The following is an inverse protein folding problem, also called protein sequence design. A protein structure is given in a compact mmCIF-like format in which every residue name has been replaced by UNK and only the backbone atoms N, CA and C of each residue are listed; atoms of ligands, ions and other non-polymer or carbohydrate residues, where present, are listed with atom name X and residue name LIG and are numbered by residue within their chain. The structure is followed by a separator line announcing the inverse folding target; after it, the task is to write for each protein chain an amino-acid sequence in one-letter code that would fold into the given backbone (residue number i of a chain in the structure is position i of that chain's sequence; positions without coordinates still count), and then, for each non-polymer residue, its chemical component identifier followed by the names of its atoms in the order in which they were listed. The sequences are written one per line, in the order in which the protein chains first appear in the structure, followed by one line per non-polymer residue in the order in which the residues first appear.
data_IF_302230437058
#
_entry.id   IF_302230437058
#
_cell.length_a   1.000
_cell.length_b   1.000
_cell.length_c   1.000
_cell.angle_alpha   90.00
_cell.angle_beta   90.00
_cell.angle_gamma   90.00
#
_symmetry.space_group_name_H-M   'P 1'
#
loop_
_entity.id
_entity.type
_entity.pdbx_description
1 polymer ?
#
# COMPACT_ATOMS: atom_id res chain seq x y z
N UNK A 1 29.64 -0.29 -16.27
CA UNK A 1 30.45 -0.23 -14.89
C UNK A 1 30.43 -1.44 -13.99
N UNK A 2 31.97 -1.46 -14.11
CA UNK A 2 32.15 -2.73 -12.88
C UNK A 2 33.10 -2.32 -12.05
N UNK A 3 33.37 -2.87 -10.88
CA UNK A 3 33.69 -2.63 -9.43
C UNK A 3 35.34 -3.73 -10.56
N UNK A 4 36.84 -2.88 -9.69
CA UNK A 4 37.51 -3.71 -10.27
C UNK A 4 38.05 -4.89 -9.43
N UNK A 5 37.47 -4.68 -7.86
CA UNK A 5 37.66 -5.74 -6.87
C UNK A 5 35.62 -6.26 -6.55
N UNK A 6 36.17 -7.29 -7.17
CA UNK A 6 34.65 -8.41 -7.10
C UNK A 6 34.61 -8.75 -5.24
N UNK A 7 35.07 -9.25 -4.48
CA UNK A 7 35.28 -9.12 -3.34
C UNK A 7 34.81 -8.38 -2.66
N UNK A 8 34.66 -6.51 -3.40
CA UNK A 8 33.95 -5.17 -2.58
C UNK A 8 33.61 -5.22 -3.57
N UNK A 9 32.64 -4.90 -4.13
CA UNK A 9 32.17 -4.19 -5.18
C UNK A 9 31.69 -2.38 -4.81
N UNK A 10 31.96 -1.35 -5.61
CA UNK A 10 31.46 -0.07 -5.37
C UNK A 10 29.81 0.17 -5.83
N UNK A 11 29.03 0.71 -4.95
CA UNK A 11 27.82 0.87 -4.91
C UNK A 11 26.96 0.09 -4.73
N UNK A 12 27.53 -0.78 -3.61
CA UNK A 12 26.07 -1.75 -3.38
C UNK A 12 25.44 -1.05 -1.58
N UNK A 13 24.58 -1.75 -1.10
CA UNK A 13 23.78 -1.40 0.07
C UNK A 13 24.65 -1.38 0.80
N UNK A 14 25.50 -2.68 0.97
CA UNK A 14 26.11 -3.29 2.52
C UNK A 14 24.87 -3.70 3.86
N UNK A 15 25.15 -3.17 4.61
CA UNK A 15 24.63 -3.03 5.50
C UNK A 15 23.19 -2.01 5.40
N UNK A 16 22.90 -1.20 5.05
CA UNK A 16 21.84 -0.33 4.38
C UNK A 16 20.57 -1.27 4.58
N UNK A 17 19.20 -0.08 5.97
CA UNK A 17 18.13 -0.41 5.91
C UNK A 17 17.83 -0.19 4.44
N UNK A 18 17.01 -0.46 3.87
CA UNK A 18 16.33 -0.25 2.08
C UNK A 18 14.93 -0.15 2.13
N UNK A 19 14.51 1.23 2.10
CA UNK A 19 12.92 1.21 1.92
C UNK A 19 12.03 0.58 1.14
N UNK A 20 12.33 -0.10 0.28
CA UNK A 20 11.71 -0.59 -0.97
C UNK A 20 12.12 -2.40 -0.93
N UNK A 21 12.65 -2.87 0.20
CA UNK A 21 12.98 -3.99 0.55
C UNK A 21 12.23 -5.69 0.38
N UNK A 22 11.66 -4.57 0.71
CA UNK A 22 9.61 -5.96 0.99
C UNK A 22 8.71 -5.42 -0.56
N UNK A 23 9.69 -4.71 -0.83
CA UNK A 23 8.21 -4.55 -2.86
C UNK A 23 7.79 -5.37 -3.63
N UNK A 24 8.77 -6.56 -3.40
CA UNK A 24 7.71 -7.92 -4.05
C UNK A 24 7.09 -8.93 -2.81
N UNK A 25 7.36 -8.38 -1.49
CA UNK A 25 6.01 -8.87 -0.67
C UNK A 25 5.00 -7.94 -0.62
N UNK A 26 4.95 -7.10 -0.71
CA UNK A 26 3.83 -5.54 -0.45
C UNK A 26 2.73 -6.31 -2.22
N UNK A 27 4.00 -6.40 -3.12
CA UNK A 27 2.93 -6.80 -4.45
C UNK A 27 2.55 -8.94 -4.51
N UNK A 28 2.72 -9.20 -3.56
CA UNK A 28 2.22 -10.44 -3.24
C UNK A 28 0.73 -10.01 -2.39
N UNK A 29 0.51 -9.62 -1.49
CA UNK A 29 -0.35 -8.98 -0.77
C UNK A 29 -1.63 -8.06 -1.77
N UNK A 30 -1.04 -7.19 -2.59
CA UNK A 30 -2.11 -6.79 -3.50
C UNK A 30 -2.56 -7.71 -4.35
N UNK A 31 -1.83 -9.12 -4.80
CA UNK A 31 -2.50 -9.89 -5.80
C UNK A 31 -2.79 -11.12 -4.87
N UNK A 32 -3.04 -10.69 -3.47
CA UNK A 32 -3.73 -11.78 -2.70
C UNK A 32 -3.04 -13.35 -2.91
N UNK A 33 -1.53 -13.04 -3.10
CA UNK A 33 -0.72 -14.30 -3.25
C UNK A 33 -0.43 -14.93 -1.60
N UNK A 34 -0.38 -14.06 -0.06
CA UNK A 34 -0.45 -14.20 0.60
C UNK A 34 1.19 -13.88 0.54
N UNK A 35 1.85 -14.41 2.23
CA UNK A 35 3.33 -14.45 2.49
C UNK A 35 4.38 -15.15 1.23
N UNK A 36 5.28 -14.40 1.05
CA UNK A 36 6.49 -14.78 0.59
C UNK A 36 7.45 -15.60 1.52
N UNK A 37 7.78 -13.79 2.84
CA UNK A 37 8.63 -14.31 3.72
C UNK A 37 7.96 -14.60 5.01
N UNK A 38 8.64 -15.21 6.03
CA UNK A 38 8.19 -14.82 7.35
C UNK A 38 7.45 -13.90 7.56
N UNK A 39 6.31 -13.78 8.52
CA UNK A 39 5.19 -13.01 8.54
C UNK A 39 6.30 -12.00 9.40
N UNK A 40 6.88 -12.96 10.86
CA UNK A 40 7.47 -12.08 11.30
C UNK A 40 8.89 -11.08 11.05
N UNK A 41 8.83 -11.75 10.25
CA UNK A 41 10.58 -10.74 9.76
C UNK A 41 10.05 -9.85 8.69
N UNK A 42 8.54 -9.60 8.01
CA UNK A 42 7.97 -8.98 7.18
C UNK A 42 7.80 -7.45 8.07
N UNK A 43 6.75 -7.83 9.41
CA UNK A 43 6.50 -7.04 10.35
C UNK A 43 7.90 -6.58 10.76
N UNK A 44 8.84 -6.75 11.43
CA UNK A 44 10.22 -6.46 11.81
C UNK A 44 10.98 -5.68 10.98
N UNK A 45 10.33 -5.90 9.50
CA UNK A 45 12.10 -5.21 8.60
C UNK A 45 10.44 -3.76 8.35
N UNK A 46 9.66 -3.63 8.87
CA UNK A 46 8.44 -2.38 8.32
C UNK A 46 8.81 -1.71 9.60
N UNK A 47 9.17 -1.94 10.87
CA UNK A 47 9.43 -1.24 12.04
C UNK A 47 10.49 -0.68 11.61
N UNK A 48 11.64 -1.68 11.20
CA UNK A 48 12.60 -1.18 11.40
C UNK A 48 13.29 0.05 10.11
N UNK A 49 12.32 0.10 8.96
CA UNK A 49 12.64 1.02 8.17
C UNK A 49 11.65 2.20 8.51
N UNK A 50 10.53 2.42 9.61
CA UNK A 50 9.76 3.29 10.41
C UNK A 50 11.28 4.11 10.67
N UNK A 51 11.72 3.28 11.86
CA UNK A 51 12.49 3.45 13.03
C UNK A 51 13.79 4.41 12.49
N UNK A 52 14.46 4.15 11.03
CA UNK A 52 16.07 4.31 10.69
C UNK A 52 15.57 4.84 9.16
N UNK A 53 14.68 4.77 8.57
CA UNK A 53 14.64 5.89 7.47
C UNK A 53 14.05 7.04 7.20
N UNK A 54 12.93 6.53 8.38
CA UNK A 54 11.97 7.90 9.20
C UNK A 54 12.91 9.36 9.16
N UNK A 55 12.35 10.63 8.76
CA UNK A 55 12.81 11.79 9.07
C UNK A 55 11.56 12.98 9.04
N UNK A 56 11.41 13.15 10.47
CA UNK A 56 10.52 14.29 10.60
C UNK A 56 10.62 15.72 10.19
N UNK A 57 12.05 15.60 9.81
CA UNK A 57 12.49 16.81 9.07
C UNK A 57 13.46 16.99 8.28
N UNK A 58 13.82 17.33 7.51
CA UNK A 58 14.60 17.49 6.06
C UNK A 58 15.53 18.61 6.20
N UNK A 59 15.61 19.66 6.75
CA UNK A 59 16.12 21.33 7.49
C UNK A 59 17.57 20.53 7.30
N UNK A 60 18.63 20.17 7.70
CA UNK A 60 19.50 19.51 7.96
C UNK A 60 20.00 18.17 6.89
N UNK A 61 18.96 17.46 6.29
CA UNK A 61 19.60 16.36 5.51
C UNK A 61 20.39 17.08 4.51
N UNK A 62 21.45 16.28 4.67
CA UNK A 62 22.78 16.31 3.27
C UNK A 62 21.91 15.11 2.49
N UNK A 63 21.59 15.31 1.25
CA UNK A 63 20.92 14.69 0.41
C UNK A 63 22.74 14.66 -0.50
N UNK A 64 23.37 13.86 -1.15
CA UNK A 64 24.28 13.67 -2.33
C UNK A 64 24.05 13.84 -4.04
N UNK A 65 22.50 13.26 -3.96
CA UNK A 65 22.47 13.59 -5.42
C UNK A 65 21.04 14.37 -5.77
N UNK A 66 19.95 13.95 -5.43
CA UNK A 66 18.66 14.68 -5.79
C UNK A 66 17.56 14.96 -5.14
N UNK A 67 17.13 15.73 -4.53
CA UNK A 67 16.43 16.00 -3.73
C UNK A 67 14.79 16.30 -4.04
N UNK A 68 13.90 15.04 -3.29
CA UNK A 68 12.32 15.37 -4.13
C UNK A 68 11.79 15.69 -2.62
N UNK A 69 12.25 15.72 -1.40
CA UNK A 69 11.57 16.47 -0.38
C UNK A 69 12.77 17.10 -0.01
N UNK A 70 12.02 18.31 1.26
CA UNK A 70 13.25 19.50 1.53
C UNK A 70 12.46 20.10 2.44
N UNK A 71 13.60 20.84 3.01
CA UNK A 71 13.08 21.29 4.37
C UNK A 71 12.11 21.11 5.78
N UNK A 72 11.49 21.17 5.71
CA UNK A 72 11.11 20.65 7.40
C UNK A 72 9.72 19.96 6.65
N UNK A 73 9.51 19.16 5.21
CA UNK A 73 9.13 18.06 5.25
C UNK A 73 9.42 16.79 5.90
N UNK A 74 8.96 15.96 6.26
CA UNK A 74 8.95 14.63 6.43
C UNK A 74 8.67 13.34 5.49
N UNK A 75 9.71 12.39 5.56
CA UNK A 75 9.90 11.42 4.57
C UNK A 75 10.63 10.32 5.09
N UNK A 76 10.31 8.83 4.35
CA UNK A 76 11.41 7.67 4.41
C UNK A 76 12.03 7.58 3.14
N UNK A 77 13.86 7.94 3.31
CA UNK A 77 14.72 7.83 2.82
C UNK A 77 14.79 6.50 2.34
N UNK A 78 15.56 6.47 0.85
CA UNK A 78 16.13 5.32 0.24
C UNK A 78 16.77 4.64 1.26
N UNK A 79 17.90 4.76 1.68
CA UNK A 79 18.09 3.91 3.22
C UNK A 79 19.11 4.68 4.09
N UNK A 80 19.13 3.70 4.86
CA UNK A 80 19.57 4.24 5.84
C UNK A 80 20.97 3.16 6.57
N UNK A 81 21.70 3.91 7.06
CA UNK A 81 23.13 2.83 7.79
C UNK A 81 23.09 2.78 9.25
N UNK A 82 21.95 2.08 10.08
CA UNK A 82 22.12 1.73 11.81
C UNK A 82 23.40 1.81 12.23
N UNK A 83 24.39 0.86 11.19
CA UNK A 83 25.35 0.15 11.64
C UNK A 83 26.76 0.64 11.18
N UNK A 84 27.44 0.12 9.62
CA UNK A 84 28.14 0.55 8.75
C UNK A 84 27.89 0.58 7.49
N UNK A 85 28.17 1.94 6.60
CA UNK A 85 28.10 2.26 5.62
C UNK A 85 29.35 1.80 4.54
N UNK A 86 29.02 1.44 3.22
CA UNK A 86 30.37 1.33 2.48
C UNK A 86 30.93 2.60 2.11
N UNK A 87 32.02 2.66 2.23
CA UNK A 87 32.93 3.73 1.58
C UNK A 87 32.03 4.71 0.16
N UNK A 88 31.54 3.68 -0.65
CA UNK A 88 30.82 4.13 -2.02
C UNK A 88 29.77 3.21 -2.02
N UNK A 89 28.58 4.26 -0.98
CA UNK A 89 27.36 3.29 -0.98
C UNK A 89 26.77 3.39 -2.65
N UNK A 90 25.49 2.98 -2.65
CA UNK A 90 24.57 3.37 -4.11
C UNK A 90 24.27 4.40 -4.01
N UNK A 91 23.82 5.42 -5.16
CA UNK A 91 23.93 7.32 -5.15
C UNK A 91 22.99 7.62 -4.68
N UNK A 92 21.68 6.69 -4.36
CA UNK A 92 20.18 7.12 -4.26
C UNK A 92 20.33 7.19 -2.59
N UNK A 93 20.88 6.50 -1.69
CA UNK A 93 20.51 6.23 -0.47
C UNK A 93 20.19 7.35 0.46
N UNK A 94 20.39 8.81 0.06
CA UNK A 94 20.07 9.84 0.99
C UNK A 94 18.25 10.60 -0.14
N UNK A 95 17.69 9.89 -1.15
CA UNK A 95 17.11 10.25 -1.29
C UNK A 95 15.72 9.97 -1.12
N UNK A 96 14.54 10.60 -1.22
CA UNK A 96 13.10 10.47 -1.06
C UNK A 96 12.39 9.97 -2.32
N UNK A 97 12.08 9.17 -2.45
CA UNK A 97 11.25 8.50 -3.29
C UNK A 97 9.89 7.83 -3.60
N UNK A 98 8.74 8.85 -3.63
CA UNK A 98 7.62 8.96 -3.37
C UNK A 98 7.08 7.58 -3.77
N UNK A 99 7.52 6.81 -4.95
CA UNK A 99 6.76 5.37 -4.94
C UNK A 99 7.43 4.10 -4.20
N UNK A 100 8.37 4.41 -3.30
CA UNK A 100 8.52 3.64 -2.31
C UNK A 100 8.58 4.02 -0.90
N UNK A 101 7.67 4.84 -0.71
CA UNK A 101 7.57 5.92 0.77
C UNK A 101 6.10 4.82 0.31
N UNK A 102 5.23 5.05 -0.87
CA UNK A 102 3.68 4.21 -0.67
C UNK A 102 3.78 2.77 -0.69
N UNK A 103 4.80 2.33 -0.99
CA UNK A 103 5.26 0.76 -0.88
C UNK A 103 5.17 0.29 0.79
N UNK A 104 6.31 0.78 0.76
CA UNK A 104 6.46 0.04 2.46
C UNK A 104 5.30 0.91 3.76
N UNK A 105 4.48 1.88 3.44
CA UNK A 105 3.65 2.49 4.08
C UNK A 105 2.46 1.91 4.04
N UNK A 106 2.01 0.83 2.57
CA UNK A 106 1.26 0.38 2.43
C UNK A 106 1.35 -1.19 2.57
N UNK A 107 2.45 -1.80 3.26
CA UNK A 107 3.10 -3.04 3.48
C UNK A 107 2.47 -2.47 5.17
N UNK A 108 3.46 -1.71 5.88
CA UNK A 108 2.48 -1.23 7.16
C UNK A 108 1.28 -1.85 7.63
N UNK A 109 0.33 -0.97 6.35
CA UNK A 109 -1.10 -1.46 6.60
C UNK A 109 -1.65 -2.67 6.59
N UNK A 110 -1.12 -3.28 5.69
CA UNK A 110 -0.89 -4.81 5.65
C UNK A 110 -0.93 -5.72 6.95
N UNK A 111 -0.21 -5.52 7.84
CA UNK A 111 1.07 -5.98 8.67
C UNK A 111 0.12 -5.17 9.86
N UNK A 112 -0.82 -4.27 9.63
CA UNK A 112 -1.53 -3.68 11.14
C UNK A 112 -0.66 -2.27 11.87
N UNK A 113 0.24 -2.33 11.23
CA UNK A 113 0.93 -1.03 11.69
C UNK A 113 0.15 0.01 11.23
N UNK A 114 -1.13 0.39 11.21
CA UNK A 114 -1.76 1.38 10.88
C UNK A 114 -1.29 2.62 10.56
N UNK A 115 -1.24 3.25 12.01
CA UNK A 115 -0.38 4.28 12.54
C UNK A 115 0.30 5.01 11.50
N UNK A 116 1.53 4.55 11.71
CA UNK A 116 2.73 4.64 10.79
C UNK A 116 2.16 3.90 9.66
N UNK A 117 1.64 3.45 8.96
CA UNK A 117 1.57 3.69 7.40
C UNK A 117 0.66 4.87 6.86
N UNK A 118 -0.27 5.27 7.80
CA UNK A 118 -0.95 6.48 7.65
C UNK A 118 -0.39 7.35 7.81
N UNK A 119 0.25 7.84 8.61
CA UNK A 119 1.71 8.83 8.47
C UNK A 119 2.41 9.08 7.74
N UNK A 120 3.17 7.82 7.39
CA UNK A 120 3.87 8.12 5.82
C UNK A 120 3.02 8.53 4.82
N UNK A 121 2.00 8.14 4.50
CA UNK A 121 1.06 8.27 3.43
C UNK A 121 0.52 9.94 3.76
N UNK A 122 0.27 10.31 5.18
CA UNK A 122 -0.25 11.39 4.88
C UNK A 122 0.83 12.97 5.00
N UNK A 123 2.19 12.47 5.17
CA UNK A 123 3.37 13.06 4.94
C UNK A 123 3.73 13.04 3.46
N UNK A 124 3.28 11.81 2.57
CA UNK A 124 3.74 12.50 1.03
C UNK A 124 2.58 13.55 0.69
N UNK A 125 1.44 12.85 0.98
CA UNK A 125 0.19 14.24 0.74
C UNK A 125 0.12 15.76 1.10
N UNK A 126 0.99 16.08 2.02
CA UNK A 126 1.66 17.17 2.17
C UNK A 126 2.09 17.80 1.33
N UNK A 127 2.88 16.70 0.97
CA UNK A 127 4.35 17.09 0.39
C UNK A 127 3.67 17.84 -1.34
N UNK A 128 2.50 16.96 -1.97
CA UNK A 128 1.29 17.29 -2.48
C UNK A 128 0.06 17.99 -2.78
N UNK A 129 0.35 18.40 -2.03
CA UNK A 129 -1.38 19.63 -1.53
C UNK A 129 -1.57 20.34 -2.68
N UNK A 130 -1.12 20.23 -3.64
CA UNK A 130 -1.37 21.14 -4.91
C UNK A 130 -0.91 22.83 -4.75
N UNK A 131 -0.31 23.04 -3.40
CA UNK A 131 0.22 24.61 -3.28
C UNK A 131 1.77 24.61 -3.51
N UNK A 132 2.30 23.32 -2.83
CA UNK A 132 4.14 22.81 -2.60
C UNK A 132 4.19 22.24 -4.16
N UNK A 133 3.72 21.58 -4.69
CA UNK A 133 3.60 20.56 -5.02
C UNK A 133 2.48 20.28 -6.19
N UNK A 134 2.33 19.89 -7.66
CA UNK A 134 1.45 19.05 -7.78
C UNK A 134 0.56 17.75 -7.69
N UNK A 135 -0.36 17.30 -7.29
CA UNK A 135 -0.94 16.28 -7.03
C UNK A 135 -0.60 15.08 -7.99
N UNK A 136 -0.70 15.76 -8.77
CA UNK A 136 -0.80 15.10 -10.25
C UNK A 136 0.44 14.78 -10.71
N UNK A 137 1.59 15.25 -10.57
CA UNK A 137 3.11 15.07 -10.74
C UNK A 137 3.94 14.67 -10.07
N UNK A 138 4.71 13.45 -9.93
CA UNK A 138 5.48 12.91 -9.35
C UNK A 138 6.68 13.63 -9.95
N UNK A 139 7.46 14.08 -9.02
CA UNK A 139 8.59 14.96 -9.57
C UNK A 139 10.09 13.80 -9.94
N UNK A 140 10.11 12.63 -9.41
CA UNK A 140 11.29 11.91 -9.47
C UNK A 140 11.52 11.44 -10.84
N UNK A 141 12.55 11.52 -11.53
CA UNK A 141 12.95 10.85 -12.75
C UNK A 141 12.29 11.95 -13.99
N UNK A 142 12.45 13.07 -13.45
CA UNK A 142 11.39 13.83 -14.37
C UNK A 142 10.31 13.99 -14.76
N UNK A 143 9.27 14.12 -14.24
CA UNK A 143 7.99 14.33 -14.00
C UNK A 143 6.92 12.71 -14.11
N UNK A 144 5.86 12.95 -13.35
CA UNK A 144 4.98 11.99 -13.77
C UNK A 144 5.16 10.85 -13.73
N UNK A 145 6.03 10.26 -12.75
CA UNK A 145 6.83 9.14 -12.51
C UNK A 145 5.87 7.76 -12.23
N UNK A 146 5.45 6.71 -12.88
CA UNK A 146 4.41 5.97 -12.38
C UNK A 146 4.18 5.21 -11.49
N UNK A 147 5.66 5.47 -10.51
CA UNK A 147 5.82 4.40 -9.36
C UNK A 147 4.79 4.88 -7.89
N UNK A 148 4.65 6.07 -8.57
CA UNK A 148 3.56 6.82 -7.45
C UNK A 148 1.98 6.01 -7.33
N UNK A 149 1.53 5.62 -8.64
CA UNK A 149 0.98 5.22 -8.43
C UNK A 149 0.15 3.77 -7.30
N UNK A 150 1.73 2.88 -6.54
CA UNK A 150 1.25 2.29 -5.25
C UNK A 150 0.30 2.94 -4.39
N UNK A 151 0.16 4.35 -4.10
CA UNK A 151 -1.18 4.91 -3.56
C UNK A 151 -2.14 4.03 -3.71
N UNK A 152 -2.69 3.84 -4.90
CA UNK A 152 -3.99 3.19 -5.36
C UNK A 152 -3.96 1.88 -4.41
N UNK A 153 -2.99 1.31 -3.69
CA UNK A 153 -3.32 -0.35 -3.18
C UNK A 153 -3.79 0.20 -1.88
N UNK A 154 -3.43 1.43 -1.29
CA UNK A 154 -3.74 1.84 0.19
C UNK A 154 -5.40 1.60 0.36
N UNK A 155 -6.08 1.99 -0.82
CA UNK A 155 -7.56 1.25 -0.51
C UNK A 155 -7.29 0.06 -0.41
N UNK A 156 -6.92 -0.68 -1.24
CA UNK A 156 -7.23 -2.14 -0.86
C UNK A 156 -6.35 -2.77 0.01
N UNK A 157 -5.48 -2.28 0.94
CA UNK A 157 -5.53 -2.63 2.15
C UNK A 157 -5.88 -2.03 3.58
N UNK A 158 -6.42 -0.67 3.35
CA UNK A 158 -7.26 -0.24 3.88
C UNK A 158 -8.65 -0.95 4.41
N UNK A 159 -9.44 -1.35 3.10
CA UNK A 159 -10.41 -2.39 3.07
C UNK A 159 -10.71 -3.51 2.99
N UNK A 160 -9.64 -4.40 3.17
CA UNK A 160 -9.22 -5.45 2.69
C UNK A 160 -10.10 -6.25 1.23
N UNK A 161 -10.47 -5.04 0.67
CA UNK A 161 -11.18 -5.61 -0.73
C UNK A 161 -9.98 -6.50 -2.04
N UNK A 162 -10.69 -7.56 -2.00
CA UNK A 162 -10.45 -8.03 -2.91
C UNK A 162 -11.34 -8.97 -3.93
N UNK A 163 -11.68 -9.22 -5.65
CA UNK A 163 -12.25 -9.68 -6.34
C UNK A 163 -11.81 -10.72 -7.69
N UNK A 164 -12.25 -11.62 -7.47
CA UNK A 164 -11.96 -12.83 -8.63
C UNK A 164 -13.11 -12.76 -9.36
N UNK A 165 -12.65 -12.78 -10.50
CA UNK A 165 -13.76 -12.72 -11.51
C UNK A 165 -13.49 -13.95 -12.26
N UNK A 166 -12.80 -14.95 -11.79
CA UNK A 166 -12.87 -16.35 -12.13
C UNK A 166 -14.01 -17.12 -11.36
N UNK A 167 -14.04 -17.18 -9.86
CA UNK A 167 -14.90 -17.33 -8.46
C UNK A 167 -16.00 -16.50 -8.53
N UNK A 168 -15.87 -15.35 -8.95
CA UNK A 168 -17.06 -14.09 -8.20
C UNK A 168 -17.02 -14.04 -7.11
N UNK A 169 -15.88 -14.12 -6.39
CA UNK A 169 -16.10 -13.92 -5.46
C UNK A 169 -15.54 -12.42 -4.86
N UNK A 170 -16.29 -11.54 -4.07
CA UNK A 170 -15.78 -10.30 -3.49
C UNK A 170 -15.73 -10.71 -2.09
N UNK A 171 -14.49 -9.63 -1.74
CA UNK A 171 -14.07 -10.39 -0.35
C UNK A 171 -13.55 -8.72 -0.02
N UNK A 172 -14.43 -8.43 1.34
CA UNK A 172 -13.52 -7.36 2.25
C UNK A 172 -13.37 -7.88 3.90
N UNK A 173 -12.46 -6.63 4.01
CA UNK A 173 -11.74 -6.93 5.60
C UNK A 173 -13.11 -6.81 6.52
N UNK A 174 -13.11 -7.05 8.21
CA UNK A 174 -14.12 -7.32 9.08
C UNK A 174 -14.56 -5.59 9.49
N UNK A 175 -13.66 -4.51 9.33
CA UNK A 175 -14.31 -3.18 9.70
C UNK A 175 -15.66 -2.47 9.50
N UNK A 176 -16.19 -2.14 10.34
CA UNK A 176 -17.61 -1.50 9.64
C UNK A 176 -17.23 0.18 9.37
N UNK A 177 -18.07 0.38 7.95
CA UNK A 177 -18.02 1.57 7.57
C UNK A 177 -18.56 1.27 5.80
N UNK A 178 -18.66 2.74 5.50
CA UNK A 178 -18.68 3.01 3.50
C UNK A 178 -17.17 2.46 3.05
N UNK A 179 -17.20 1.62 2.31
CA UNK A 179 -15.99 1.60 1.34
C UNK A 179 -16.44 1.81 -0.23
N UNK A 180 -15.05 2.46 -1.07
CA UNK A 180 -15.38 2.27 -1.94
C UNK A 180 -14.85 0.99 -2.76
N UNK A 181 -14.90 0.62 -3.84
CA UNK A 181 -14.73 -0.76 -4.51
C UNK A 181 -14.68 -0.60 -6.24
N UNK A 182 -13.61 -1.19 -6.74
CA UNK A 182 -13.58 -1.34 -8.07
C UNK A 182 -13.34 -3.02 -8.58
N UNK A 183 -13.68 -3.37 -9.19
CA UNK A 183 -13.34 -4.95 -9.54
C UNK A 183 -12.97 -4.98 -11.33
N UNK A 184 -12.45 -3.86 -11.44
CA UNK A 184 -12.14 -3.43 -13.17
C UNK A 184 -13.18 -3.64 -14.48
N UNK A 185 -14.57 -4.17 -14.03
CA UNK A 185 -15.34 -4.02 -14.66
C UNK A 185 -16.85 -2.81 -14.26
N UNK A 186 -16.47 -2.75 -12.71
CA UNK A 186 -17.73 -1.77 -12.10
C UNK A 186 -16.75 -1.13 -11.18
N UNK A 187 -17.54 -0.11 -10.59
CA UNK A 187 -16.96 0.43 -9.10
C UNK A 187 -18.38 0.72 -8.33
N UNK A 188 -18.06 0.83 -7.11
CA UNK A 188 -19.52 1.70 -6.15
C UNK A 188 -18.53 1.56 -4.77
N UNK A 189 -19.85 1.59 -3.99
CA UNK A 189 -19.71 1.49 -2.81
C UNK A 189 -20.48 0.08 -1.95
N UNK A 190 -19.79 -0.50 -0.63
CA UNK A 190 -19.95 -1.03 0.30
C UNK A 190 -19.98 -0.85 1.71
N UNK A 191 -21.09 -0.85 2.09
CA UNK A 191 -21.65 -0.49 3.41
C UNK A 191 -21.86 -2.15 4.13
N UNK A 192 -20.48 -1.68 5.35
CA UNK A 192 -20.31 -2.74 6.31
C UNK A 192 -21.37 -2.38 7.34
N UNK A 193 -21.71 -3.50 7.70
CA UNK A 193 -22.43 -2.93 9.20
C UNK A 193 -22.75 -4.66 10.43
N UNK A 194 -22.87 -3.85 11.72
CA UNK A 194 -23.07 -5.16 12.36
C UNK A 194 -24.13 -6.10 12.19
N UNK A 195 -24.30 -7.75 11.90
CA UNK A 195 -25.33 -7.94 11.96
C UNK A 195 -26.53 -7.57 12.90
N UNK A 196 -28.18 -8.10 12.44
CA UNK A 196 -29.50 -8.34 13.01
C UNK A 196 -28.98 -9.75 13.27
N UNK A 197 -30.47 -9.92 14.17
CA UNK A 197 -30.79 -11.52 14.41
C UNK A 197 -30.26 -12.52 14.10
N UNK A 198 -28.42 -12.22 15.23
CA UNK A 198 -27.42 -13.83 14.74
C UNK A 198 -26.80 -13.88 13.52
N UNK A 199 -26.82 -12.82 12.90
CA UNK A 199 -25.93 -12.43 11.65
C UNK A 199 -24.60 -11.97 12.44
N UNK A 200 -23.31 -12.04 11.93
CA UNK A 200 -22.01 -11.16 11.91
C UNK A 200 -21.87 -9.90 11.00
N UNK A 201 -22.62 -9.86 10.13
CA UNK A 201 -22.22 -8.99 9.36
C UNK A 201 -22.97 -8.79 7.91
N UNK A 202 -23.64 -7.84 7.88
CA UNK A 202 -24.85 -7.00 6.79
C UNK A 202 -23.83 -6.10 5.91
N UNK A 203 -23.73 -6.38 4.82
CA UNK A 203 -22.56 -6.01 3.48
C UNK A 203 -23.87 -5.66 2.54
N UNK A 204 -23.59 -4.44 2.27
CA UNK A 204 -24.85 -3.55 1.16
C UNK A 204 -23.49 -3.18 -0.30
N UNK A 205 -23.57 -4.25 -0.79
CA UNK A 205 -23.26 -3.21 -2.50
C UNK A 205 -23.92 -2.61 -3.45
N UNK A 206 -23.51 -1.48 -3.66
CA UNK A 206 -24.13 -0.45 -4.62
C UNK A 206 -23.05 -0.25 -5.73
N UNK A 207 -23.59 -0.60 -6.93
CA UNK A 207 -23.06 -0.32 -8.12
C UNK A 207 -23.17 0.56 -8.82
N UNK A 208 -22.01 1.75 -8.67
CA UNK A 208 -22.66 3.30 -9.17
C UNK A 208 -22.35 3.33 -10.66
N UNK A 209 -21.20 2.24 -11.22
CA UNK A 209 -20.97 2.56 -12.39
C UNK A 209 -20.44 0.75 -13.25
N UNK A 210 -21.26 0.32 -13.93
CA UNK A 210 -20.21 -0.80 -14.71
C UNK A 210 -21.06 -1.60 -14.48
N UNK A 211 -21.19 -2.84 -14.49
CA UNK A 211 -21.60 -4.33 -14.02
C UNK A 211 -20.41 -5.12 -13.41
N UNK A 212 -20.94 -6.02 -12.42
CA UNK A 212 -20.49 -6.74 -11.08
C UNK A 212 -21.59 -7.94 -11.43
N UNK A 213 -20.21 -9.33 -11.15
CA UNK A 213 -20.81 -10.28 -11.01
C UNK A 213 -20.16 -11.12 -9.69
N UNK A 214 -21.26 -11.30 -8.86
CA UNK A 214 -20.93 -11.91 -7.63
C UNK A 214 -21.52 -13.19 -7.07
N UNK A 215 -20.79 -14.18 -7.08
CA UNK A 215 -21.69 -15.68 -6.25
C UNK A 215 -21.33 -15.62 -4.63
N UNK A 216 -20.23 -14.75 -4.55
CA UNK A 216 -19.47 -14.94 -3.25
C UNK A 216 -19.31 -14.09 -2.55
N UNK A 217 -19.97 -13.75 -1.17
CA UNK A 217 -19.73 -12.36 -0.34
C UNK A 217 -18.84 -13.13 0.77
N UNK A 218 -17.45 -12.47 0.65
CA UNK A 218 -16.77 -12.76 1.91
C UNK A 218 -15.79 -11.74 3.30
N UNK A 219 -16.09 -11.50 4.29
CA UNK A 219 -15.93 -10.98 5.17
C UNK A 219 -14.87 -11.55 6.12
N UNK A 220 -13.64 -11.19 5.98
CA UNK A 220 -12.60 -11.28 6.65
C UNK A 220 -12.46 -11.76 7.98
N UNK A 221 -12.46 -13.14 8.90
CA UNK A 221 -12.59 -12.90 9.93
C UNK A 221 -14.43 -13.55 10.70
N UNK A 222 -15.23 -12.94 9.67
CA UNK A 222 -16.88 -13.15 10.36
C UNK A 222 -16.99 -14.28 9.16
N UNK A 223 -16.83 -14.72 7.93
CA UNK A 223 -17.23 -15.97 7.31
C UNK A 223 -17.81 -15.30 5.75
N UNK A 224 -18.50 -16.14 5.38
CA UNK A 224 -19.22 -16.13 3.57
C UNK A 224 -20.35 -16.29 3.89
N UNK A 225 -20.93 -15.97 2.44
CA UNK A 225 -22.10 -15.93 2.24
C UNK A 225 -22.06 -16.52 0.34
N UNK A 226 -22.58 -17.76 0.10
CA UNK A 226 -22.83 -18.06 -1.38
C UNK A 226 -24.13 -18.24 -1.69
N UNK A 227 -24.33 -17.58 -2.72
CA UNK A 227 -25.44 -18.01 -3.70
C UNK A 227 -25.50 -18.91 -5.01
N UNK A 228 -26.84 -19.97 -4.62
CA UNK A 228 -27.15 -20.65 -6.13
C UNK A 228 -26.82 -20.04 -7.50
N UNK A 229 -26.54 -19.05 -7.70
CA UNK A 229 -26.41 -18.25 -8.82
C UNK A 229 -25.82 -16.94 -9.09
N UNK A 230 -25.19 -16.73 -9.83
CA UNK A 230 -24.10 -15.34 -10.26
C UNK A 230 -25.87 -14.17 -10.04
N UNK A 231 -25.34 -13.57 -9.16
CA UNK A 231 -25.78 -12.20 -9.06
C UNK A 231 -25.49 -11.28 -10.17
N UNK A 232 -25.95 -10.32 -10.88
CA UNK A 232 -25.64 -9.89 -11.80
C UNK A 232 -26.20 -8.39 -11.61
N UNK A 233 -25.07 -7.11 -11.04
CA UNK A 233 -25.79 -5.97 -10.69
C UNK A 233 -25.04 -4.98 -11.78
N UNK A 234 -25.98 -4.24 -12.56
CA UNK A 234 -25.60 -3.10 -13.12
C UNK A 234 -25.54 -1.68 -12.28
N UNK A 235 -24.94 -0.60 -13.30
CA UNK A 235 -24.96 0.67 -12.70
C UNK A 235 -26.70 0.79 -12.11
N UNK A 236 -26.68 1.15 -10.63
CA UNK A 236 -27.79 1.87 -10.11
C UNK A 236 -28.70 0.65 -9.34
N UNK A 237 -27.84 -0.77 -9.28
CA UNK A 237 -28.42 -1.75 -8.54
C UNK A 237 -27.71 -1.64 -7.00
N UNK A 238 -28.45 -2.10 -6.10
CA UNK A 238 -28.09 -2.39 -4.94
C UNK A 238 -28.19 -4.01 -4.36
N UNK A 239 -27.80 -4.67 -3.96
CA UNK A 239 -27.46 -5.90 -3.16
C UNK A 239 -26.88 -5.97 -1.79
N UNK A 240 -27.78 -6.99 -0.64
CA UNK A 240 -27.20 -7.07 0.83
C UNK A 240 -26.63 -8.39 0.81
N UNK A 241 -25.93 -8.55 1.55
CA UNK A 241 -25.23 -10.34 1.56
C UNK A 241 -25.07 -10.16 3.26
N UNK A 242 -25.66 -11.24 3.62
CA UNK A 242 -26.21 -11.31 5.43
C UNK A 242 -24.88 -12.51 5.60
N UNK A 243 -23.75 -11.90 6.26
CA UNK A 243 -22.89 -12.82 6.68
C UNK A 243 -23.19 -13.44 8.15
N UNK A 244 -23.19 -14.94 8.13
CA UNK A 244 -23.37 -15.75 9.13
C UNK A 244 -22.20 -16.64 10.04
#
# INVERSE_FOLDING_TARGET
MGSADYGNPDYQLGEGCLVDQLVGQYLAHVCGLGYLLKKENVAKTLESIMKYNYKSDLSDHFNCFRSYALGNEAALLMASYPKSRPVNPFPYFTEVMTGFEYTAAIGMLYEGQTDEGLKCIANIRDRYDGRKRSPFDEAECGHHYGRAMASWSSALALTGFHYSAVTKEMKFGDKTGRYFWSDGYAYGTADISAGEAGAKRSVLITVLNGRSEIIKMTIEGAGSVSGKKVRSLNAGDSETFIIR
#
